data_IF_635252121379
#
_entry.id   IF_635252121379
#
_cell.length_a   1.000
_cell.length_b   1.000
_cell.length_c   1.000
_cell.angle_alpha   90.00
_cell.angle_beta   90.00
_cell.angle_gamma   90.00
#
_symmetry.space_group_name_H-M   'P 1'
#
loop_
_entity.id
_entity.type
_entity.pdbx_description
1 polymer ?
#
# COMPACT_ATOMS: atom_id res chain seq x y z
N UNK A 1 -18.60 16.98 -38.62
CA UNK A 1 -18.02 15.63 -38.85
C UNK A 1 -18.44 15.03 -37.73
N UNK A 2 -18.92 14.01 -37.85
CA UNK A 2 -19.56 13.22 -36.35
C UNK A 2 -18.69 11.74 -36.00
N UNK A 3 -17.97 11.47 -35.33
CA UNK A 3 -17.40 10.31 -34.65
C UNK A 3 -17.98 9.41 -33.97
N UNK A 4 -17.90 8.26 -33.88
CA UNK A 4 -18.33 7.24 -32.73
C UNK A 4 -17.49 6.88 -32.29
N UNK A 5 -16.95 6.67 -31.12
CA UNK A 5 -16.03 5.92 -30.40
C UNK A 5 -16.44 4.11 -29.58
N UNK A 6 -15.84 3.49 -30.18
CA UNK A 6 -16.05 1.85 -29.78
C UNK A 6 -14.78 1.36 -29.46
N UNK A 7 -14.37 0.02 -28.23
CA UNK A 7 -13.46 -0.37 -27.59
C UNK A 7 -13.83 -1.96 -28.22
N UNK A 8 -13.06 -2.58 -29.29
CA UNK A 8 -13.15 -3.80 -29.97
C UNK A 8 -12.57 -4.67 -28.81
N UNK A 9 -10.83 -4.35 -28.75
CA UNK A 9 -10.67 -4.97 -27.17
C UNK A 9 -9.96 -4.30 -25.98
N UNK A 10 -10.50 -4.45 -25.04
CA UNK A 10 -10.26 -3.93 -23.46
C UNK A 10 -8.53 -3.71 -23.38
N UNK A 11 -7.84 -3.27 -22.60
CA UNK A 11 -6.61 -2.60 -22.54
C UNK A 11 -6.18 -3.95 -21.58
N UNK A 12 -5.16 -5.06 -22.28
CA UNK A 12 -4.56 -5.84 -21.48
C UNK A 12 -4.01 -5.94 -20.32
N UNK A 13 -3.20 -4.78 -19.77
CA UNK A 13 -2.28 -4.58 -19.18
C UNK A 13 -2.75 -4.40 -17.77
N UNK A 14 -2.44 -4.90 -16.82
CA UNK A 14 -2.57 -4.92 -15.38
C UNK A 14 -1.58 -3.74 -14.37
N UNK A 15 -2.24 -2.70 -14.10
CA UNK A 15 -1.47 -1.57 -13.13
C UNK A 15 -1.39 -2.17 -11.51
N UNK A 16 -2.65 -2.75 -10.67
CA UNK A 16 -3.01 -2.82 -9.41
C UNK A 16 -3.47 -4.18 -9.77
N UNK A 17 -3.00 -5.13 -8.58
CA UNK A 17 -3.96 -6.44 -8.20
C UNK A 17 -4.07 -6.42 -6.81
N UNK A 18 -5.61 -6.66 -6.43
CA UNK A 18 -6.01 -6.91 -4.75
C UNK A 18 -6.52 -8.31 -4.75
N UNK A 19 -6.29 -9.05 -3.58
CA UNK A 19 -7.38 -10.36 -3.58
C UNK A 19 -7.77 -9.85 -2.43
N UNK A 20 -8.79 -10.80 -2.40
CA UNK A 20 -9.98 -10.43 -1.10
C UNK A 20 -11.35 -11.41 -0.93
N UNK A 21 -12.11 -11.27 -0.17
CA UNK A 21 -12.95 -12.00 -0.18
C UNK A 21 -14.15 -10.94 -0.24
N UNK A 22 -14.18 -10.29 -1.80
CA UNK A 22 -14.90 -9.47 -2.35
C UNK A 22 -16.68 -9.84 -2.21
N UNK A 23 -17.05 -11.34 -2.82
CA UNK A 23 -18.08 -11.73 -2.91
C UNK A 23 -18.93 -12.68 -1.87
N UNK A 24 -18.02 -13.05 -0.82
CA UNK A 24 -18.25 -13.55 0.72
C UNK A 24 -17.36 -13.96 1.32
N UNK A 25 -17.65 -14.47 2.17
CA UNK A 25 -16.66 -15.32 3.50
C UNK A 25 -15.92 -16.50 2.77
N UNK A 26 -14.99 -16.86 2.91
CA UNK A 26 -14.38 -18.31 2.39
C UNK A 26 -13.87 -17.71 0.51
N UNK A 27 -14.72 -17.35 -0.25
CA UNK A 27 -14.69 -17.13 -1.71
C UNK A 27 -13.35 -15.99 -1.73
N UNK A 28 -12.00 -16.37 -2.40
CA UNK A 28 -11.00 -15.43 -2.73
C UNK A 28 -11.29 -14.77 -4.48
N UNK A 29 -11.44 -13.48 -4.43
CA UNK A 29 -11.37 -13.57 -5.83
C UNK A 29 -10.59 -11.99 -5.82
N UNK A 30 -10.10 -11.65 -7.29
CA UNK A 30 -9.05 -11.04 -7.85
C UNK A 30 -9.47 -9.72 -7.98
N UNK A 31 -9.37 -8.75 -8.05
CA UNK A 31 -9.46 -7.39 -8.19
C UNK A 31 -8.37 -6.72 -9.13
N UNK A 32 -8.57 -6.32 -10.26
CA UNK A 32 -7.64 -5.67 -10.77
C UNK A 32 -8.06 -4.47 -11.67
N UNK A 33 -6.89 -3.90 -11.98
CA UNK A 33 -7.44 -2.41 -12.56
C UNK A 33 -6.10 -2.72 -13.71
N UNK A 34 -6.82 -2.56 -14.77
CA UNK A 34 -6.30 -1.70 -16.25
C UNK A 34 -6.18 -0.34 -16.64
N UNK A 35 -5.77 0.54 -15.70
CA UNK A 35 -6.43 2.07 -15.73
C UNK A 35 -6.88 2.06 -15.77
N UNK A 36 -8.16 2.06 -16.77
CA UNK A 36 -9.52 2.84 -17.33
C UNK A 36 -10.61 1.63 -16.84
N UNK A 37 -10.44 0.13 -16.85
CA UNK A 37 -11.10 -0.32 -16.84
C UNK A 37 -10.97 -1.47 -15.45
N UNK A 38 -12.09 -1.61 -14.58
CA UNK A 38 -11.74 -2.57 -13.39
C UNK A 38 -12.61 -4.11 -13.64
N UNK A 39 -11.84 -4.90 -13.43
CA UNK A 39 -12.27 -6.78 -13.41
C UNK A 39 -11.88 -7.34 -12.09
N UNK A 40 -13.17 -8.25 -11.59
CA UNK A 40 -13.27 -9.05 -10.94
C UNK A 40 -12.90 -10.41 -11.13
N UNK A 41 -12.12 -10.94 -11.19
CA UNK A 41 -11.48 -12.19 -11.51
C UNK A 41 -11.65 -13.54 -10.36
N UNK A 42 -11.94 -14.91 -10.71
CA UNK A 42 -12.21 -15.81 -9.58
C UNK A 42 -11.11 -16.68 -10.17
N UNK A 43 -9.92 -16.78 -9.89
CA UNK A 43 -9.22 -18.25 -9.78
C UNK A 43 -9.82 -19.55 -9.47
N UNK A 44 -10.21 -20.36 -10.10
CA UNK A 44 -10.78 -21.79 -10.12
C UNK A 44 -9.69 -22.85 -9.79
N UNK A 45 -9.51 -23.50 -8.27
CA UNK A 45 -9.19 -24.19 -7.80
C UNK A 45 -8.99 -25.57 -8.20
N UNK A 46 -10.07 -25.96 -9.26
CA UNK A 46 -10.14 -27.62 -9.62
C UNK A 46 -9.53 -27.55 -10.70
N UNK A 47 -9.97 -26.67 -11.80
CA UNK A 47 -8.91 -26.28 -13.27
C UNK A 47 -7.59 -25.65 -13.09
N UNK A 48 -7.24 -25.05 -12.20
CA UNK A 48 -6.34 -23.93 -12.63
C UNK A 48 -6.61 -22.81 -13.44
N UNK A 49 -7.43 -22.26 -13.64
CA UNK A 49 -8.07 -21.56 -14.66
C UNK A 49 -8.12 -20.23 -13.95
N UNK A 50 -8.50 -18.82 -14.58
CA UNK A 50 -8.77 -17.99 -14.03
C UNK A 50 -10.19 -17.16 -14.98
N UNK A 51 -11.34 -16.96 -14.06
CA UNK A 51 -12.58 -16.55 -15.07
C UNK A 51 -12.43 -14.82 -14.32
N UNK A 52 -13.28 -14.60 -15.56
CA UNK A 52 -13.46 -13.06 -15.50
C UNK A 52 -15.01 -12.73 -14.59
N UNK A 53 -15.86 -12.77 -13.56
CA UNK A 53 -16.57 -12.58 -13.54
C UNK A 53 -17.53 -11.41 -13.88
N UNK A 54 -16.71 -9.76 -13.55
CA UNK A 54 -17.35 -8.70 -14.02
C UNK A 54 -16.46 -7.65 -14.82
N UNK A 55 -16.38 -7.06 -15.43
CA UNK A 55 -15.76 -5.50 -15.96
C UNK A 55 -16.70 -4.77 -16.29
N UNK A 56 -15.74 -3.75 -15.71
CA UNK A 56 -16.40 -2.64 -15.46
C UNK A 56 -15.33 -1.40 -15.58
N UNK A 57 -16.11 -0.68 -17.05
CA UNK A 57 -15.24 0.88 -17.09
C UNK A 57 -15.63 2.13 -16.27
N UNK A 58 -14.79 2.16 -15.30
CA UNK A 58 -14.03 3.00 -14.30
C UNK A 58 -14.26 4.54 -14.82
N UNK A 59 -13.70 5.06 -16.18
CA UNK A 59 -14.31 6.06 -17.27
C UNK A 59 -13.13 7.32 -16.20
N UNK A 60 -12.39 6.83 -15.93
CA UNK A 60 -11.06 7.40 -15.11
C UNK A 60 -9.40 6.92 -15.20
N UNK A 61 -8.84 7.03 -14.20
CA UNK A 61 -7.13 6.51 -13.95
C UNK A 61 -7.57 6.04 -12.58
N UNK A 62 -7.22 5.00 -12.08
CA UNK A 62 -7.32 4.38 -11.26
C UNK A 62 -5.64 4.57 -10.79
N UNK A 63 -5.06 4.77 -9.83
CA UNK A 63 -3.92 5.19 -9.60
C UNK A 63 -3.75 4.57 -8.08
N UNK A 64 -4.43 4.02 -7.38
CA UNK A 64 -4.29 3.04 -6.15
C UNK A 64 -5.35 2.18 -5.93
N UNK A 65 -5.40 1.08 -5.76
CA UNK A 65 -6.31 0.27 -5.35
C UNK A 65 -5.77 -0.80 -3.75
N UNK A 66 -7.00 -0.88 -2.71
CA UNK A 66 -6.59 -1.49 -1.67
C UNK A 66 -7.87 -2.03 -1.09
N UNK A 67 -7.76 -3.53 -0.63
CA UNK A 67 -8.78 -4.10 -0.39
C UNK A 67 -9.08 -3.59 1.26
N UNK A 68 -10.30 -3.61 1.98
CA UNK A 68 -10.52 -2.58 3.85
C UNK A 68 -11.62 -4.05 3.80
N UNK A 69 -10.95 -4.82 5.06
CA UNK A 69 -12.29 -5.38 5.98
C UNK A 69 -12.23 -4.81 7.37
N UNK A 70 -13.63 -4.21 7.64
CA UNK A 70 -13.97 -3.43 8.47
C UNK A 70 -13.96 -4.75 10.05
N UNK A 71 -13.56 -4.15 10.81
CA UNK A 71 -13.63 -5.14 12.68
C UNK A 71 -14.83 -6.16 12.41
N UNK A 72 -15.11 -7.58 12.17
CA UNK A 72 -15.62 -8.09 12.81
C UNK A 72 -16.64 -8.41 11.34
N UNK A 73 -16.30 -8.16 9.95
CA UNK A 73 -16.93 -8.73 9.00
C UNK A 73 -16.57 -9.31 8.31
N UNK A 74 -16.78 -9.85 7.12
CA UNK A 74 -16.74 -11.35 6.45
C UNK A 74 -16.77 -11.17 4.61
N UNK A 75 -16.23 -9.67 4.47
CA UNK A 75 -16.52 -9.17 3.40
C UNK A 75 -14.99 -8.29 3.07
N UNK A 76 -14.61 -7.74 2.40
CA UNK A 76 -13.92 -6.88 1.56
C UNK A 76 -14.60 -6.08 0.90
N UNK A 77 -14.19 -4.44 1.09
CA UNK A 77 -14.28 -3.62 0.45
C UNK A 77 -13.42 -2.76 -0.64
N UNK A 78 -13.65 -2.18 -1.35
CA UNK A 78 -12.81 -2.48 -2.73
C UNK A 78 -12.14 -0.51 -2.33
N UNK A 79 -11.09 -0.05 -1.90
CA UNK A 79 -11.03 1.50 -1.70
C UNK A 79 -9.99 2.20 -2.77
N UNK A 80 -10.41 2.78 -3.76
CA UNK A 80 -9.65 3.16 -4.95
C UNK A 80 -9.23 4.98 -5.00
N UNK A 81 -7.98 5.30 -5.40
CA UNK A 81 -7.32 6.24 -5.51
C UNK A 81 -7.13 6.63 -7.14
N UNK A 82 -8.07 7.78 -7.25
CA UNK A 82 -8.38 7.80 -8.76
C UNK A 82 -7.87 9.71 -8.84
N UNK A 83 -7.52 9.73 -10.44
CA UNK A 83 -7.96 10.80 -11.18
C UNK A 83 -9.16 11.84 -11.04
N UNK A 84 -9.83 11.53 -10.09
CA UNK A 84 -11.32 12.34 -10.10
C UNK A 84 -10.91 13.10 -9.21
N UNK A 85 -10.22 13.46 -8.23
CA UNK A 85 -10.40 14.27 -7.04
C UNK A 85 -11.42 13.82 -5.84
N UNK A 86 -11.36 12.43 -5.93
CA UNK A 86 -12.28 11.81 -4.80
C UNK A 86 -11.73 10.18 -4.23
N UNK A 87 -12.45 9.90 -3.31
CA UNK A 87 -11.94 8.61 -2.51
C UNK A 87 -13.36 8.02 -3.05
N UNK A 88 -13.26 6.77 -3.10
CA UNK A 88 -14.31 5.79 -3.79
C UNK A 88 -13.85 4.59 -2.89
N UNK A 89 -15.07 4.41 -2.60
CA UNK A 89 -15.54 2.81 -1.53
C UNK A 89 -16.55 2.23 -2.46
N UNK A 90 -15.97 0.80 -2.84
CA UNK A 90 -17.08 -0.10 -3.87
C UNK A 90 -17.31 -1.28 -2.64
N UNK A 91 -18.41 -2.05 -3.53
CA UNK A 91 -19.00 -3.29 -2.80
C UNK A 91 -18.95 -4.26 -4.46
N UNK A 92 -18.94 -5.57 -4.11
CA UNK A 92 -18.80 -6.23 -5.38
C UNK A 92 -20.17 -7.15 -5.06
N UNK A 93 -21.24 -6.80 -5.61
CA UNK A 93 -22.38 -7.82 -5.17
C UNK A 93 -22.25 -8.88 -6.25
N UNK A 94 -22.09 -9.79 -5.87
CA UNK A 94 -22.03 -11.27 -6.74
C UNK A 94 -23.73 -11.71 -7.22
N UNK A 95 -24.69 -11.17 -6.64
CA UNK A 95 -25.74 -11.46 -7.06
C UNK A 95 -26.66 -10.54 -8.25
N UNK A 96 -26.21 -9.36 -8.19
CA UNK A 96 -26.17 -8.30 -8.99
C UNK A 96 -25.35 -8.15 -10.58
N UNK A 97 -24.30 -8.55 -9.99
CA UNK A 97 -22.73 -9.06 -11.03
C UNK A 97 -22.43 -7.09 -11.11
N UNK A 98 -22.27 -6.54 -10.48
CA UNK A 98 -21.71 -5.47 -10.30
C UNK A 98 -21.27 -4.73 -8.72
N UNK A 99 -20.29 -3.94 -9.09
CA UNK A 99 -19.49 -2.70 -8.45
C UNK A 99 -20.63 -2.07 -7.77
N UNK A 100 -21.25 -1.97 -6.76
CA UNK A 100 -21.82 -1.19 -6.20
C UNK A 100 -21.20 0.24 -5.45
N UNK A 101 -21.27 1.60 -5.37
CA UNK A 101 -20.68 2.34 -4.78
C UNK A 101 -21.05 2.85 -3.65
N UNK A 102 -20.48 2.00 -2.80
CA UNK A 102 -21.17 2.50 -1.10
C UNK A 102 -20.48 4.01 -0.41
N UNK A 103 -19.58 4.19 -0.77
CA UNK A 103 -18.86 5.77 -0.75
C UNK A 103 -17.99 6.52 -1.75
N UNK A 104 -18.40 7.70 -1.41
CA UNK A 104 -17.73 8.65 -2.74
C UNK A 104 -17.38 10.12 -1.63
N UNK A 105 -16.46 10.06 -1.23
CA UNK A 105 -16.18 11.58 -0.88
C UNK A 105 -15.06 12.72 -1.85
N UNK A 106 -15.47 13.99 -1.16
CA UNK A 106 -14.29 14.61 -2.60
C UNK A 106 -13.80 15.59 -2.14
N UNK A 107 -12.49 15.73 -2.19
CA UNK A 107 -11.54 16.39 -1.53
C UNK A 107 -10.82 17.05 -2.14
N UNK A 108 -10.48 17.20 -3.87
CA UNK A 108 -9.92 18.05 -4.50
C UNK A 108 -10.71 17.96 -5.89
N UNK A 109 -9.56 18.70 -6.80
CA UNK A 109 -9.80 18.82 -8.26
C UNK A 109 -9.17 17.44 -8.81
N UNK A 110 -9.82 17.65 -10.03
CA UNK A 110 -9.56 15.91 -10.69
C UNK A 110 -8.29 16.03 -11.71
N UNK A 111 -7.79 15.45 -12.42
CA UNK A 111 -6.60 15.20 -13.34
C UNK A 111 -5.52 14.38 -12.19
N UNK A 112 -4.62 13.90 -12.50
CA UNK A 112 -3.22 13.40 -12.32
C UNK A 112 -2.54 14.53 -11.45
N UNK A 113 -2.85 15.08 -10.84
CA UNK A 113 -2.11 16.29 -9.99
C UNK A 113 -1.37 16.03 -9.05
N UNK A 114 -0.28 16.87 -8.76
CA UNK A 114 1.42 16.58 -8.08
C UNK A 114 0.76 16.71 -6.17
N UNK A 115 -0.03 17.76 -6.19
CA UNK A 115 -0.69 17.98 -4.39
C UNK A 115 -1.94 17.04 -4.46
N UNK A 116 -2.84 16.86 -5.53
CA UNK A 116 -3.49 16.77 -4.86
C UNK A 116 -3.96 15.24 -4.73
N UNK A 117 -4.47 14.65 -3.80
CA UNK A 117 -4.44 12.70 -3.47
C UNK A 117 -5.04 12.54 -4.03
N UNK A 118 -4.66 10.80 -4.21
CA UNK A 118 -4.81 9.53 -5.18
C UNK A 118 -3.70 8.54 -6.06
N UNK A 119 -2.68 9.34 -5.60
CA UNK A 119 -1.66 8.42 -5.87
C UNK A 119 -0.96 7.52 -4.52
N UNK A 120 -1.72 7.39 -4.07
CA UNK A 120 -0.92 6.50 -2.86
C UNK A 120 -2.03 6.31 -1.90
N UNK A 121 -2.14 4.86 -1.39
CA UNK A 121 -3.56 4.48 -0.60
C UNK A 121 -2.72 3.77 0.54
N UNK A 122 -2.94 3.84 2.03
CA UNK A 122 -2.49 3.01 2.97
C UNK A 122 -3.73 2.61 4.03
N UNK A 123 -4.07 1.11 4.33
CA UNK A 123 -5.32 1.31 4.92
C UNK A 123 -4.55 0.62 6.33
N UNK A 124 -5.36 0.95 7.30
CA UNK A 124 -5.22 0.34 8.75
C UNK A 124 -5.58 -1.26 8.65
N UNK A 125 -4.46 -2.09 8.82
CA UNK A 125 -4.93 -3.80 8.84
C UNK A 125 -6.12 -4.16 9.81
N UNK A 126 -6.59 -3.53 10.51
CA UNK A 126 -7.77 -3.42 11.50
C UNK A 126 -9.21 -2.87 10.84
N UNK A 127 -8.93 -2.01 9.40
CA UNK A 127 -10.12 -1.24 8.90
C UNK A 127 -10.42 -0.54 9.59
N UNK A 128 -9.94 0.27 10.04
CA UNK A 128 -10.51 1.66 11.20
C UNK A 128 -10.39 2.91 10.17
N UNK A 129 -8.92 3.04 9.83
CA UNK A 129 -8.87 3.86 9.04
C UNK A 129 -7.78 4.10 7.48
N UNK A 130 -8.48 5.15 7.17
CA UNK A 130 -7.36 4.88 5.31
C UNK A 130 -6.99 6.26 5.11
N UNK A 131 -5.16 5.81 4.88
CA UNK A 131 -4.49 6.97 4.27
C UNK A 131 -4.67 7.71 2.52
N UNK A 132 -5.21 8.17 2.53
CA UNK A 132 -5.10 8.78 0.48
C UNK A 132 -3.71 9.82 0.64
N UNK A 133 -2.97 9.79 -0.03
CA UNK A 133 -1.87 10.49 -0.44
C UNK A 133 -1.69 11.44 -1.62
N UNK A 134 -1.09 12.22 -2.03
CA UNK A 134 -0.41 12.89 -2.94
C UNK A 134 0.60 12.92 -3.14
N UNK A 135 1.45 12.77 -4.30
CA UNK A 135 2.75 12.66 -4.76
C UNK A 135 3.57 13.97 -3.43
N UNK A 136 2.80 14.77 -3.36
CA UNK A 136 3.48 16.15 -2.61
C UNK A 136 2.54 16.81 -1.59
N UNK A 137 2.91 17.03 -0.44
CA UNK A 137 2.16 17.93 0.51
C UNK A 137 1.01 17.28 1.04
N UNK A 138 0.07 16.84 0.38
CA UNK A 138 -1.32 16.92 0.81
C UNK A 138 -1.51 15.14 1.15
N UNK A 139 -1.62 14.93 2.43
CA UNK A 139 -2.49 13.40 2.73
C UNK A 139 -3.71 13.82 3.18
N UNK A 140 -4.11 12.80 3.68
CA UNK A 140 -5.87 13.11 4.16
C UNK A 140 -5.89 11.59 4.57
N UNK A 141 -6.99 11.66 5.86
CA UNK A 141 -7.21 10.19 6.50
C UNK A 141 -8.56 10.41 6.91
N UNK A 142 -9.21 9.43 6.49
CA UNK A 142 -10.64 9.23 7.11
C UNK A 142 -10.56 8.10 7.64
N UNK A 143 -11.37 8.05 8.82
CA UNK A 143 -12.25 7.21 10.09
C UNK A 143 -13.49 6.33 9.26
N UNK A 144 -12.97 5.08 9.38
CA UNK A 144 -14.01 4.24 9.07
C UNK A 144 -14.76 3.32 9.83
N UNK A 145 -16.01 3.43 9.97
CA UNK A 145 -17.22 2.87 10.91
C UNK A 145 -17.88 1.78 10.39
N UNK A 146 -18.91 1.51 11.32
CA UNK A 146 -20.64 0.82 11.26
C UNK A 146 -21.49 1.31 11.82
N UNK A 147 -22.57 1.90 10.78
CA UNK A 147 -23.67 2.46 11.94
C UNK A 147 -24.54 0.68 12.33
N UNK A 148 -25.51 1.13 12.89
CA UNK A 148 -26.57 -0.03 13.69
C UNK A 148 -26.31 -0.58 12.45
N UNK A 149 -27.13 -0.67 11.78
CA UNK A 149 -27.00 -1.55 10.42
C UNK A 149 -26.25 -2.06 10.14
N UNK A 150 -24.95 -1.94 10.39
CA UNK A 150 -23.27 -2.60 9.76
C UNK A 150 -23.06 -2.13 8.47
N UNK A 151 -23.46 -1.58 7.75
CA UNK A 151 -23.47 -0.38 6.89
C UNK A 151 -22.06 0.25 7.54
N UNK A 152 -21.12 0.62 6.33
CA UNK A 152 -19.59 1.25 6.28
C UNK A 152 -20.26 2.32 6.23
N UNK A 153 -19.59 3.35 7.54
CA UNK A 153 -19.58 5.09 7.62
C UNK A 153 -18.12 5.65 7.36
N UNK A 154 -17.58 6.73 6.81
CA UNK A 154 -16.12 7.58 6.79
C UNK A 154 -16.86 8.62 6.84
N UNK A 155 -15.96 9.14 8.00
CA UNK A 155 -15.67 10.48 8.62
C UNK A 155 -15.24 11.77 7.91
N UNK A 156 -15.29 12.75 7.87
CA UNK A 156 -14.65 14.09 7.25
C UNK A 156 -13.20 13.87 7.69
N UNK A 157 -12.34 13.92 6.27
CA UNK A 157 -11.28 13.83 6.25
C UNK A 157 -10.04 14.46 7.37
N UNK A 158 -8.99 14.15 7.93
CA UNK A 158 -8.23 15.00 8.72
C UNK A 158 -7.06 14.84 8.07
N UNK A 159 -6.60 15.64 8.15
CA UNK A 159 -5.10 16.30 7.24
C UNK A 159 -3.97 16.30 8.05
N UNK A 160 -3.32 15.85 7.15
CA UNK A 160 -1.75 15.37 7.56
C UNK A 160 -0.79 15.72 6.63
N UNK A 161 -0.94 17.38 6.13
CA UNK A 161 -0.22 18.00 5.60
C UNK A 161 1.34 18.46 6.07
N UNK A 162 2.50 18.51 4.97
CA UNK A 162 3.50 18.44 5.24
C UNK A 162 3.91 19.08 3.99
N UNK A 163 4.37 20.65 3.91
CA UNK A 163 4.89 21.46 2.78
C UNK A 163 6.35 20.82 2.36
N UNK A 164 6.49 21.08 1.00
CA UNK A 164 8.03 20.52 0.46
C UNK A 164 8.18 19.20 0.73
N UNK A 165 6.98 18.43 0.87
CA UNK A 165 7.73 16.77 1.10
C UNK A 165 6.97 16.06 -0.17
N UNK A 166 8.02 15.54 -0.60
CA UNK A 166 7.48 14.44 -1.82
C UNK A 166 7.85 13.22 -0.94
N UNK A 167 6.44 12.39 -1.02
CA UNK A 167 6.28 11.36 -0.62
C UNK A 167 6.63 9.75 -2.28
N UNK A 168 7.13 9.19 -1.58
CA UNK A 168 7.83 7.76 -2.57
C UNK A 168 6.87 6.57 -2.37
N UNK A 169 6.73 5.86 -1.39
CA UNK A 169 5.63 4.96 -0.93
C UNK A 169 4.93 5.11 0.57
N UNK A 170 3.89 4.85 0.69
CA UNK A 170 2.67 4.59 2.21
C UNK A 170 2.05 3.32 2.33
N UNK A 171 2.19 2.82 3.42
CA UNK A 171 1.74 1.35 4.30
C UNK A 171 1.34 1.68 5.49
N UNK A 172 0.14 0.77 5.72
CA UNK A 172 -0.61 0.87 7.37
C UNK A 172 0.39 0.20 7.94
N UNK A 173 0.76 0.21 8.99
CA UNK A 173 1.39 -0.65 10.22
C UNK A 173 0.43 -1.02 10.78
N UNK A 174 0.23 -2.37 10.80
CA UNK A 174 -0.04 -3.57 11.38
C UNK A 174 0.23 -3.46 13.27
N UNK A 175 -0.86 -2.32 14.02
CA UNK A 175 -0.59 -1.84 15.28
C UNK A 175 -1.22 -2.81 16.24
N UNK A 176 -2.10 -3.78 15.68
CA UNK A 176 -2.82 -4.48 16.83
C UNK A 176 -4.06 -3.18 17.05
N UNK A 177 -4.58 -3.04 17.80
CA UNK A 177 -5.55 -2.40 18.41
C UNK A 177 -5.28 -0.88 18.76
N UNK A 178 -3.87 -0.64 19.09
CA UNK A 178 -3.49 0.60 19.25
C UNK A 178 -3.89 1.71 18.13
N UNK A 179 -3.83 2.80 18.57
CA UNK A 179 -3.87 4.30 17.72
C UNK A 179 -3.69 3.60 16.03
N UNK A 180 -3.99 3.94 14.94
CA UNK A 180 -3.49 3.57 13.79
C UNK A 180 -2.33 4.19 13.23
N UNK A 181 -1.30 3.74 12.68
CA UNK A 181 -0.25 4.16 12.01
C UNK A 181 -0.02 4.06 10.66
N UNK A 182 0.41 5.55 9.85
CA UNK A 182 0.78 4.93 8.55
C UNK A 182 2.31 5.29 8.66
N UNK A 183 3.01 4.55 7.75
CA UNK A 183 4.68 4.66 7.14
C UNK A 183 4.35 5.18 5.99
N UNK A 184 5.59 6.36 5.71
CA UNK A 184 5.78 6.83 4.47
C UNK A 184 7.22 7.17 4.48
N UNK A 185 7.44 7.24 3.45
CA UNK A 185 8.74 7.50 2.68
C UNK A 185 8.80 9.00 2.30
N UNK A 186 9.54 9.54 2.85
CA UNK A 186 9.67 11.52 2.42
C UNK A 186 10.90 12.18 2.19
N UNK A 187 10.82 12.83 1.82
CA UNK A 187 12.27 13.55 1.39
C UNK A 187 11.48 15.01 1.27
N UNK A 188 11.95 16.01 2.40
CA UNK A 188 11.58 17.67 2.17
C UNK A 188 12.76 18.12 1.36
N UNK A 189 12.62 19.00 0.48
CA UNK A 189 13.07 19.53 -0.89
C UNK A 189 13.80 21.34 -0.56
N UNK A 190 12.99 21.57 0.76
CA UNK A 190 12.91 23.04 0.82
C UNK A 190 14.55 23.74 0.63
N UNK A 191 15.20 23.12 1.54
CA UNK A 191 16.80 23.39 1.13
C UNK A 191 16.99 23.00 0.32
N UNK A 192 17.01 22.47 -0.74
CA UNK A 192 17.53 22.22 -2.34
C UNK A 192 17.05 23.60 -3.61
N UNK A 193 15.60 23.72 -3.00
CA UNK A 193 15.18 25.14 -3.55
C UNK A 193 16.10 26.21 -3.40
N UNK A 194 16.87 26.78 -1.65
CA UNK A 194 16.95 28.07 -1.98
C UNK A 194 18.69 27.82 -1.59
N UNK A 195 19.37 26.14 -2.62
CA UNK A 195 20.71 25.90 -2.18
C UNK A 195 21.24 26.49 -3.76
N UNK A 196 21.69 27.39 -3.79
CA UNK A 196 22.22 27.72 -5.51
C UNK A 196 23.26 26.73 -6.29
N UNK A 197 23.94 26.18 -4.90
CA UNK A 197 25.35 25.17 -5.18
C UNK A 197 25.04 24.16 -5.50
N UNK A 198 23.82 23.66 -5.14
CA UNK A 198 23.74 21.97 -5.40
C UNK A 198 23.96 21.05 -4.46
N UNK A 199 24.54 21.57 -3.64
CA UNK A 199 25.17 20.68 -2.02
C UNK A 199 23.75 19.86 -1.38
N UNK A 200 23.27 20.85 -1.16
CA UNK A 200 21.93 20.40 -0.52
C UNK A 200 21.11 19.18 -1.25
N UNK A 201 21.23 19.29 -2.31
CA UNK A 201 20.38 18.19 -3.36
C UNK A 201 21.39 16.73 -3.48
N UNK A 202 22.59 16.52 -2.75
CA UNK A 202 23.79 15.45 -2.88
C UNK A 202 23.42 15.17 -1.54
N UNK A 203 23.27 15.48 -0.69
CA UNK A 203 23.34 15.25 0.79
C UNK A 203 21.70 15.15 1.30
N UNK A 204 20.90 14.99 0.50
CA UNK A 204 19.55 14.45 0.48
C UNK A 204 19.39 13.42 1.51
N UNK A 205 18.85 13.07 2.35
CA UNK A 205 18.07 11.90 2.65
C UNK A 205 16.77 11.62 2.63
N UNK A 206 16.38 10.58 2.36
CA UNK A 206 14.99 10.09 2.12
C UNK A 206 14.95 9.70 4.11
N UNK A 207 13.55 9.70 4.76
CA UNK A 207 13.48 9.74 6.05
C UNK A 207 12.26 8.48 5.97
N UNK A 208 11.88 7.67 6.82
CA UNK A 208 10.48 6.84 7.15
C UNK A 208 10.01 7.98 8.20
N UNK A 209 9.00 8.18 8.29
CA UNK A 209 8.06 9.16 8.46
C UNK A 209 6.81 8.12 8.41
N UNK A 210 6.26 8.00 10.34
CA UNK A 210 5.22 7.42 10.95
C UNK A 210 4.66 8.33 11.18
N UNK A 211 3.10 8.50 10.87
CA UNK A 211 1.86 9.21 10.88
C UNK A 211 0.85 8.73 11.72
N UNK A 212 0.63 8.92 13.46
CA UNK A 212 -0.61 8.48 13.82
C UNK A 212 -1.98 9.30 13.88
N UNK A 213 -2.69 8.29 13.72
CA UNK A 213 -4.38 8.47 14.19
C UNK A 213 -4.68 8.30 15.44
N UNK A 214 -4.79 9.70 16.26
CA UNK A 214 -5.10 9.54 17.56
C UNK A 214 -6.66 9.69 17.47
N UNK A 215 -7.11 8.47 17.72
CA UNK A 215 -8.74 8.42 18.04
C UNK A 215 -9.12 8.81 18.75
N UNK A 216 -8.95 9.49 19.70
CA UNK A 216 -9.53 9.97 21.05
C UNK A 216 -9.82 11.63 20.89
N UNK A 217 -8.45 12.26 20.37
CA UNK A 217 -8.25 13.58 20.19
C UNK A 217 -8.92 14.06 18.86
N UNK A 218 -9.09 12.50 17.77
CA UNK A 218 -9.63 12.64 16.21
C UNK A 218 -8.63 13.99 15.89
N UNK A 219 -7.04 13.78 15.55
CA UNK A 219 -6.69 14.38 14.54
C UNK A 219 -5.28 13.62 14.49
N UNK A 220 -4.46 13.81 13.20
CA UNK A 220 -3.28 13.11 13.35
C UNK A 220 -2.02 13.99 13.34
N UNK A 221 -0.66 12.87 13.58
CA UNK A 221 0.18 13.85 14.54
C UNK A 221 1.65 13.41 13.74
N UNK A 222 2.40 13.60 13.23
CA UNK A 222 3.61 13.15 12.61
C UNK A 222 4.32 12.85 13.90
N UNK A 223 4.39 11.50 14.24
CA UNK A 223 4.79 10.76 15.63
C UNK A 223 6.82 11.17 15.54
N UNK A 224 7.28 10.49 14.44
CA UNK A 224 8.49 9.59 14.35
C UNK A 224 9.00 9.74 13.11
N UNK A 225 10.02 10.23 13.11
CA UNK A 225 10.83 10.43 11.52
C UNK A 225 11.60 10.03 11.95
N UNK A 226 12.78 9.31 10.76
CA UNK A 226 14.24 8.86 10.79
C UNK A 226 14.56 8.63 9.74
N UNK A 227 15.89 8.89 9.35
CA UNK A 227 16.81 9.46 8.26
C UNK A 227 17.49 7.76 7.63
N UNK A 228 16.61 7.40 6.52
CA UNK A 228 17.41 5.92 6.09
C UNK A 228 18.90 6.45 5.32
N UNK A 229 19.73 5.51 5.93
CA UNK A 229 20.68 5.16 5.11
C UNK A 229 20.87 5.33 3.58
N UNK A 230 20.03 4.69 3.26
CA UNK A 230 19.98 4.40 1.58
C UNK A 230 18.23 4.69 1.39
N UNK A 231 18.41 5.42 -0.43
CA UNK A 231 16.94 5.44 -0.60
C UNK A 231 16.00 4.28 -0.87
N UNK A 232 14.94 4.10 -0.27
CA UNK A 232 13.94 3.31 -0.67
C UNK A 232 13.08 3.64 -1.50
N UNK A 233 12.62 2.36 -2.27
CA UNK A 233 11.41 2.40 -3.21
C UNK A 233 10.03 1.96 -2.93
N UNK A 234 10.02 0.93 -1.90
CA UNK A 234 8.89 0.16 -1.20
C UNK A 234 8.67 -0.06 0.20
N UNK A 235 7.44 0.14 1.00
CA UNK A 235 6.84 -0.71 2.40
C UNK A 235 6.56 -1.70 2.48
N UNK A 236 6.61 -2.46 3.29
CA UNK A 236 5.94 -3.99 3.31
C UNK A 236 5.06 -3.68 4.91
N UNK A 237 4.23 -3.92 5.30
CA UNK A 237 3.59 -3.78 6.21
C UNK A 237 3.68 -5.34 7.07
N UNK A 238 4.07 -5.42 8.21
CA UNK A 238 4.81 -6.78 8.88
C UNK A 238 3.66 -6.57 9.84
N UNK A 239 2.97 -8.10 9.71
CA UNK A 239 1.79 -8.50 10.32
C UNK A 239 2.84 -7.71 11.91
N UNK A 240 0.99 -7.69 13.17
CA UNK A 240 1.36 -7.16 14.59
C UNK A 240 0.44 -7.66 15.34
N UNK A 241 0.55 -6.93 16.82
CA UNK A 241 -0.15 -7.35 18.10
C UNK A 241 0.29 -9.01 18.49
N UNK A 242 -1.07 -9.65 18.35
CA UNK A 242 -0.76 -10.90 18.59
C UNK A 242 -0.20 -11.75 17.38
N UNK A 243 0.17 -11.38 16.52
CA UNK A 243 0.11 -12.47 15.00
C UNK A 243 1.37 -12.10 14.62
N UNK A 244 2.51 -11.01 14.59
CA UNK A 244 3.80 -10.95 15.07
C UNK A 244 4.00 -9.82 15.58
N UNK A 245 5.58 -9.43 14.97
CA UNK A 245 6.22 -7.77 15.32
C UNK A 245 5.55 -6.59 15.60
N UNK A 246 4.96 -6.31 14.23
CA UNK A 246 4.65 -4.90 13.66
C UNK A 246 6.06 -4.29 13.38
N UNK A 247 5.64 -3.18 12.53
CA UNK A 247 6.75 -2.82 11.94
C UNK A 247 6.71 -2.55 10.27
N UNK A 248 7.30 -2.25 9.48
CA UNK A 248 7.83 -2.18 8.40
C UNK A 248 8.88 -2.73 7.74
N UNK A 249 9.05 -3.82 6.75
CA UNK A 249 9.78 -3.73 5.79
C UNK A 249 10.38 -2.67 5.02
N UNK A 250 11.55 -1.92 5.05
CA UNK A 250 12.30 -0.85 3.89
C UNK A 250 12.85 -1.67 2.80
N UNK A 251 12.19 -1.49 1.94
CA UNK A 251 13.44 -2.10 0.49
C UNK A 251 13.82 -1.18 -0.07
N UNK A 252 14.81 -1.05 -0.11
CA UNK A 252 16.48 -0.41 -0.62
C UNK A 252 17.17 -0.99 -1.83
N UNK A 253 18.18 -0.11 -2.31
CA UNK A 253 18.90 -0.57 -3.01
C UNK A 253 19.74 -1.61 -2.32
N UNK A 254 19.95 -2.76 -2.77
CA UNK A 254 20.49 -3.88 -2.90
C UNK A 254 20.73 -4.18 -1.69
N UNK A 255 19.24 -3.52 -0.54
CA UNK A 255 18.97 -4.04 0.81
C UNK A 255 17.55 -3.95 1.31
N UNK A 256 17.11 -4.89 2.41
CA UNK A 256 15.84 -5.07 2.64
C UNK A 256 16.33 -5.28 4.53
N UNK A 257 15.44 -3.49 5.26
CA UNK A 257 15.30 -3.29 6.00
C UNK A 257 14.41 -3.37 7.21
N UNK A 258 14.85 -3.77 8.58
CA UNK A 258 13.31 -4.37 9.19
C UNK A 258 13.58 -2.59 10.11
N UNK A 259 12.44 -2.08 10.35
CA UNK A 259 12.54 -0.54 11.24
C UNK A 259 11.20 -1.17 12.05
N UNK A 260 11.35 -0.88 13.08
CA UNK A 260 9.88 -0.93 14.03
C UNK A 260 9.90 0.11 14.89
N UNK A 261 8.90 0.86 15.74
CA UNK A 261 8.85 1.76 16.76
C UNK A 261 9.53 1.43 17.85
N UNK A 262 10.23 2.35 18.55
CA UNK A 262 11.04 1.60 20.04
C UNK A 262 12.44 1.56 19.97
N UNK A 263 12.45 0.63 20.73
CA UNK A 263 13.65 0.22 21.06
C UNK A 263 14.23 -0.67 20.19
N UNK A 264 13.66 -1.16 18.98
CA UNK A 264 13.97 -2.42 18.38
C UNK A 264 15.25 -1.82 17.37
N UNK A 265 15.96 -2.54 17.59
CA UNK A 265 17.55 -2.58 16.26
C UNK A 265 17.41 -2.18 15.11
N UNK A 266 17.51 -1.56 14.15
CA UNK A 266 17.55 -1.90 12.60
C UNK A 266 18.04 -3.44 12.34
N UNK A 267 17.47 -4.00 11.74
CA UNK A 267 17.87 -4.72 10.76
C UNK A 267 17.85 -5.00 9.65
N UNK A 268 19.47 -5.50 9.36
CA UNK A 268 19.76 -5.22 7.67
C UNK A 268 19.75 -6.49 7.11
N UNK A 269 19.34 -6.67 6.01
CA UNK A 269 20.07 -7.60 5.24
C UNK A 269 19.79 -7.52 3.48
N UNK A 270 21.24 -7.64 2.76
CA UNK A 270 21.71 -7.85 1.60
C UNK A 270 20.62 -8.47 0.81
N UNK A 271 20.37 -8.08 -0.40
CA UNK A 271 19.52 -8.97 -1.18
C UNK A 271 20.50 -9.79 -2.00
N UNK A 272 19.93 -10.94 -2.06
CA UNK A 272 20.64 -12.09 -3.15
C UNK A 272 21.10 -11.72 -4.39
N UNK A 273 22.25 -11.66 -4.89
CA UNK A 273 22.59 -11.72 -6.34
C UNK A 273 22.54 -13.30 -6.84
N UNK A 274 22.45 -13.19 -8.21
CA UNK A 274 22.68 -14.59 -9.16
C UNK A 274 24.70 -14.89 -9.29
N UNK A 275 24.21 -16.20 -8.58
CA UNK A 275 26.04 -16.69 -8.98
C UNK A 275 26.37 -16.60 -10.77
N UNK A 276 27.42 -15.73 -10.80
CA UNK A 276 28.20 -15.09 -11.78
C UNK A 276 27.09 -14.41 -13.10
N UNK A 277 26.64 -13.60 -12.38
CA UNK A 277 25.76 -12.44 -13.16
C UNK A 277 26.41 -12.23 -14.59
N UNK A 278 25.86 -12.14 -15.71
CA UNK A 278 26.88 -11.47 -16.93
C UNK A 278 26.30 -9.85 -16.71
N UNK A 279 25.55 -9.06 -16.33
CA UNK A 279 25.31 -8.20 -15.81
C UNK A 279 26.69 -7.32 -15.53
N UNK A 280 26.64 -6.23 -15.14
CA UNK A 280 28.00 -5.11 -15.00
C UNK A 280 27.57 -5.61 -13.02
N UNK A 281 28.63 -5.30 -12.81
CA UNK A 281 28.92 -6.10 -11.13
C UNK A 281 28.34 -4.96 -10.55
N UNK A 282 28.74 -3.78 -10.78
CA UNK A 282 28.25 -2.55 -10.36
C UNK A 282 27.17 -2.64 -10.14
N UNK A 283 26.06 -3.02 -11.13
CA UNK A 283 24.86 -2.78 -11.47
C UNK A 283 24.17 -2.96 -9.36
N UNK A 284 23.50 -2.33 -9.34
CA UNK A 284 22.45 -2.52 -8.00
C UNK A 284 21.20 -3.05 -8.14
N UNK A 285 20.28 -3.93 -7.16
CA UNK A 285 19.24 -4.56 -7.40
C UNK A 285 18.15 -3.83 -6.41
N UNK A 286 17.17 -3.74 -6.76
CA UNK A 286 15.59 -3.40 -6.11
C UNK A 286 14.48 -4.24 -5.95
N UNK A 287 13.59 -4.43 -4.74
CA UNK A 287 12.08 -5.16 -5.01
C UNK A 287 11.14 -4.09 -5.45
N UNK A 288 10.97 -4.71 -6.82
CA UNK A 288 9.91 -4.27 -7.34
C UNK A 288 8.18 -4.61 -7.58
N UNK A 289 7.96 -6.05 -6.69
CA UNK A 289 6.52 -6.16 -6.37
C UNK A 289 6.89 -7.01 -5.15
N UNK A 290 5.66 -7.02 -4.08
CA UNK A 290 5.36 -7.89 -2.82
C UNK A 290 4.26 -8.34 -2.59
N UNK A 291 4.54 -9.33 -2.11
CA UNK A 291 2.61 -10.14 -1.46
C UNK A 291 3.29 -11.10 -0.33
N UNK A 292 2.48 -10.67 0.80
CA UNK A 292 2.18 -10.81 2.01
C UNK A 292 1.24 -11.60 1.88
N UNK A 293 1.96 -13.29 2.69
CA UNK A 293 1.07 -14.50 2.94
C UNK A 293 1.02 -14.58 4.60
N UNK A 294 -0.44 -14.34 5.04
CA UNK A 294 -0.70 -14.11 6.76
C UNK A 294 -1.27 -15.80 6.95
N UNK A 295 -0.99 -16.51 7.64
CA UNK A 295 -2.01 -17.92 8.76
C UNK A 295 -1.77 -17.63 10.20
N UNK A 296 -2.42 -18.79 10.53
CA UNK A 296 -2.88 -18.36 12.13
C UNK A 296 -1.47 -18.29 12.71
N UNK A 297 -0.83 -19.22 12.35
CA UNK A 297 0.67 -19.62 12.79
C UNK A 297 1.78 -19.00 12.48
N UNK A 298 2.01 -18.51 10.98
CA UNK A 298 3.06 -18.01 10.72
C UNK A 298 2.76 -17.00 9.37
N UNK A 299 3.47 -16.42 9.05
CA UNK A 299 3.78 -15.25 8.27
C UNK A 299 4.90 -15.37 7.64
N UNK A 300 4.96 -14.95 6.01
CA UNK A 300 5.86 -14.51 5.26
C UNK A 300 5.70 -13.78 4.61
N UNK A 301 6.87 -13.20 3.45
CA UNK A 301 6.44 -12.47 2.58
C UNK A 301 7.26 -13.20 1.23
N UNK A 302 6.83 -12.95 0.16
CA UNK A 302 7.58 -13.03 -1.48
C UNK A 302 8.10 -11.76 -1.83
N UNK A 303 9.05 -11.53 -2.33
CA UNK A 303 9.50 -10.41 -2.80
C UNK A 303 9.97 -10.68 -4.30
N UNK A 304 9.29 -9.67 -5.34
CA UNK A 304 10.19 -10.13 -6.40
C UNK A 304 11.32 -8.91 -7.34
N UNK A 305 12.49 -8.81 -7.57
CA UNK A 305 13.46 -8.31 -7.80
C UNK A 305 13.36 -8.05 -9.72
N UNK A 306 14.03 -6.80 -9.50
CA UNK A 306 14.08 -6.20 -10.94
C UNK A 306 14.27 -7.60 -12.18
N UNK A 307 15.10 -8.29 -11.12
CA UNK A 307 15.26 -9.54 -12.94
C UNK A 307 14.68 -10.74 -12.54
N UNK A 308 13.34 -10.73 -11.90
CA UNK A 308 12.44 -11.44 -11.75
C UNK A 308 12.71 -12.46 -10.79
N UNK A 309 13.26 -12.44 -9.85
CA UNK A 309 14.07 -13.36 -8.94
C UNK A 309 12.71 -13.67 -7.59
N UNK A 310 11.91 -14.55 -7.00
CA UNK A 310 11.18 -13.93 -6.13
C UNK A 310 11.96 -14.78 -4.53
N UNK A 311 11.95 -14.23 -3.88
CA UNK A 311 12.74 -14.84 -2.22
C UNK A 311 11.29 -14.74 -1.63
N UNK A 312 11.33 -15.89 -0.95
CA UNK A 312 10.54 -16.06 0.56
C UNK A 312 11.44 -15.61 1.83
N UNK A 313 11.05 -14.35 2.59
CA UNK A 313 11.19 -13.73 3.46
C UNK A 313 10.70 -14.03 4.28
N UNK A 314 11.20 -14.35 5.86
CA UNK A 314 10.73 -14.57 6.89
C UNK A 314 11.37 -14.00 8.21
N UNK A 315 10.76 -13.42 9.06
CA UNK A 315 10.98 -12.95 10.19
C UNK A 315 10.85 -14.16 11.28
N UNK A 316 12.12 -14.16 12.13
CA UNK A 316 11.88 -14.90 13.64
C UNK A 316 11.92 -14.22 14.23
N UNK A 317 10.71 -14.14 14.69
CA UNK A 317 10.75 -13.80 16.18
C UNK A 317 10.89 -14.27 17.32
N UNK A 318 12.23 -13.84 18.46
CA UNK A 318 12.45 -14.82 19.46
C UNK A 318 11.27 -13.66 20.63
N UNK A 319 10.29 -14.14 21.22
CA UNK A 319 9.57 -13.53 22.11
C UNK A 319 9.90 -12.86 23.33
N UNK A 320 11.15 -13.87 23.93
CA UNK A 320 11.81 -14.22 25.00
C UNK A 320 12.75 -12.56 24.77
N UNK A 321 13.41 -12.88 23.81
CA UNK A 321 14.76 -11.95 23.19
C UNK A 321 14.41 -10.44 23.06
N UNK A 322 13.12 -10.28 21.85
CA UNK A 322 13.15 -9.04 21.36
C UNK A 322 13.66 -9.10 20.61
N UNK A 323 14.46 -10.36 19.95
CA UNK A 323 15.43 -10.41 18.83
C UNK A 323 14.59 -10.99 17.29
N UNK A 324 14.85 -10.46 15.85
CA UNK A 324 13.89 -10.67 14.61
C UNK A 324 15.02 -11.41 13.87
N UNK A 325 15.22 -12.26 13.94
CA UNK A 325 16.41 -13.19 12.64
C UNK A 325 15.68 -12.99 11.53
N UNK A 326 16.31 -13.18 10.50
CA UNK A 326 15.68 -13.33 9.13
C UNK A 326 16.80 -14.71 8.38
N UNK A 327 15.84 -15.06 7.35
CA UNK A 327 16.04 -16.24 6.31
C UNK A 327 15.88 -15.69 5.09
N UNK A 328 16.24 -15.59 4.14
CA UNK A 328 16.35 -15.85 2.68
C UNK A 328 16.35 -17.27 2.20
N UNK A 329 14.91 -17.91 1.74
CA UNK A 329 15.21 -18.83 0.62
C UNK A 329 14.90 -18.73 -0.41
N UNK A 330 15.44 -19.10 -1.73
CA UNK A 330 14.81 -18.92 -2.71
C UNK A 330 13.46 -19.93 -2.65
N UNK A 331 12.64 -19.83 -3.75
CA UNK A 331 11.13 -20.13 -3.60
C UNK A 331 11.38 -21.50 -4.71
#
# INVERSE_FOLDING_TARGET
MKLYNLTLQRPGGITHVIHGNFSGPKQQEIVVSRGCVLEVLKPDPSTGKIHTLLTSNAFGIVRALHPIRLTGSNRDYIVIGSDAGRILILEYNGQKNTLEKVHQETFGKSGCRRIVPGQYLAIDPKGRAVLIGAIEKQKLVYILNRDAQARLTISSPLEAHKANTITFHTVGVDVGFENPVFACLEVDYEECDNDATGQAAKDIKQSLTFYELDLGLNHVVRKYSEPLEKFANLLITVPGGSEGPSGVLVCSENYITFKNFGDQPDIRCPIPKRRNEIDDRERTMIIVATATHKTKNMFFFLVQTEQGDIFKITLTHDKDMGMVSRRFSHC
#
